data_IF_319614245248
#
_entry.id   IF_319614245248
#
_cell.length_a   1.000
_cell.length_b   1.000
_cell.length_c   1.000
_cell.angle_alpha   90.00
_cell.angle_beta   90.00
_cell.angle_gamma   90.00
#
_symmetry.space_group_name_H-M   'P 1'
#
loop_
_entity.id
_entity.type
_entity.pdbx_description
1 polymer ?
#
# COMPACT_ATOMS: atom_id res chain seq x y z
N UNK A 1 -14.77 17.02 -22.86
CA UNK A 1 -15.36 17.59 -21.90
C UNK A 1 -14.23 16.48 -20.44
N UNK A 2 -14.09 17.34 -19.68
CA UNK A 2 -13.27 17.20 -18.33
C UNK A 2 -14.33 16.84 -17.54
N UNK A 3 -14.21 15.59 -16.86
CA UNK A 3 -15.02 14.83 -15.55
C UNK A 3 -14.16 15.00 -14.19
N UNK A 4 -15.13 15.53 -13.00
CA UNK A 4 -14.52 15.90 -11.94
C UNK A 4 -15.43 14.74 -11.37
N UNK A 5 -15.14 14.07 -10.18
CA UNK A 5 -15.72 13.38 -9.01
C UNK A 5 -15.38 14.54 -8.25
N UNK A 6 -16.53 14.48 -7.07
CA UNK A 6 -16.00 15.34 -6.24
C UNK A 6 -16.73 14.05 -5.03
N UNK A 7 -16.61 14.30 -3.83
CA UNK A 7 -16.88 12.44 -2.66
C UNK A 7 -16.90 13.25 -1.62
N UNK A 8 -18.65 13.04 -1.04
CA UNK A 8 -18.80 13.35 0.28
C UNK A 8 -17.91 12.15 1.63
N UNK A 9 -18.08 12.88 2.35
CA UNK A 9 -17.72 12.50 3.58
C UNK A 9 -18.18 10.72 4.26
N UNK A 10 -20.05 10.38 3.64
CA UNK A 10 -20.07 9.29 3.81
C UNK A 10 -19.61 7.92 2.70
N UNK A 11 -19.02 8.47 1.73
CA UNK A 11 -17.99 7.97 0.47
C UNK A 11 -16.79 7.59 1.31
N UNK A 12 -16.53 8.81 1.77
CA UNK A 12 -14.51 8.06 2.47
C UNK A 12 -14.93 8.16 3.47
N UNK A 13 -15.63 7.63 4.37
CA UNK A 13 -16.13 6.58 5.34
C UNK A 13 -16.63 5.47 5.21
N UNK A 14 -17.11 5.11 3.97
CA UNK A 14 -17.52 3.45 3.33
C UNK A 14 -16.09 3.21 2.74
N UNK A 15 -15.48 3.91 2.08
CA UNK A 15 -14.32 3.79 1.56
C UNK A 15 -13.11 3.24 2.76
N UNK A 16 -12.81 2.16 2.16
CA UNK A 16 -11.51 1.69 2.87
C UNK A 16 -9.95 2.11 1.61
N UNK A 17 -9.53 2.78 2.41
CA UNK A 17 -8.31 3.95 1.65
C UNK A 17 -7.45 2.57 1.14
N UNK A 18 -7.43 2.17 1.49
CA UNK A 18 -6.20 0.67 0.95
C UNK A 18 -7.22 -0.63 0.11
N UNK A 19 -7.89 -0.56 -0.36
CA UNK A 19 -9.43 -1.33 -0.61
C UNK A 19 -9.39 -1.03 -1.92
N UNK A 20 -10.11 -2.03 -2.38
CA UNK A 20 -10.15 -2.51 -3.89
C UNK A 20 -10.68 -1.15 -4.47
N UNK A 21 -11.79 -0.13 -4.03
CA UNK A 21 -12.39 0.56 -4.66
C UNK A 21 -11.69 2.03 -4.47
N UNK A 22 -10.83 2.07 -3.60
CA UNK A 22 -9.59 3.61 -3.07
C UNK A 22 -8.70 2.89 -4.42
N UNK A 23 -7.93 1.94 -4.72
CA UNK A 23 -7.34 1.63 -5.47
C UNK A 23 -7.69 1.94 -7.15
N UNK A 24 -8.92 1.82 -7.31
CA UNK A 24 -9.38 2.09 -8.56
C UNK A 24 -9.73 3.64 -8.55
N UNK A 25 -10.36 4.10 -7.74
CA UNK A 25 -10.22 5.71 -7.57
C UNK A 25 -8.55 5.95 -8.50
N UNK A 26 -7.82 6.00 -7.03
CA UNK A 26 -6.32 6.15 -7.53
C UNK A 26 -5.75 6.11 -9.07
N UNK A 27 -6.42 4.64 -9.73
CA UNK A 27 -6.00 4.36 -11.03
C UNK A 27 -6.60 4.84 -12.15
N UNK A 28 -8.04 5.82 -11.84
CA UNK A 28 -8.38 6.94 -12.38
C UNK A 28 -7.81 8.27 -12.50
N UNK A 29 -7.20 8.16 -11.02
CA UNK A 29 -7.13 9.58 -11.21
C UNK A 29 -5.70 9.60 -11.72
N UNK A 30 -4.40 8.48 -12.12
CA UNK A 30 -3.53 8.44 -12.39
C UNK A 30 -2.96 8.55 -14.77
N UNK A 31 -4.68 8.07 -14.45
CA UNK A 31 -5.20 8.24 -16.14
C UNK A 31 -4.74 9.95 -16.94
N UNK A 32 -5.13 10.74 -15.30
CA UNK A 32 -5.67 11.82 -16.32
C UNK A 32 -6.67 12.36 -16.84
N UNK A 33 -7.22 11.28 -17.14
CA UNK A 33 -8.67 11.37 -17.83
C UNK A 33 -9.55 12.03 -16.70
N UNK A 34 -9.71 12.02 -15.63
CA UNK A 34 -10.62 12.40 -14.53
C UNK A 34 -10.12 13.14 -13.10
N UNK A 35 -10.54 14.27 -12.70
CA UNK A 35 -9.77 14.22 -11.56
C UNK A 35 -11.15 13.97 -10.60
N UNK A 36 -10.26 13.27 -9.30
CA UNK A 36 -11.28 13.14 -7.90
C UNK A 36 -10.87 14.55 -6.93
N UNK A 37 -11.85 14.75 -6.78
CA UNK A 37 -11.77 15.98 -5.68
C UNK A 37 -12.79 15.73 -4.24
N UNK A 38 -12.43 16.31 -3.30
CA UNK A 38 -13.00 15.89 -2.28
C UNK A 38 -12.67 17.17 -1.39
N UNK A 39 -14.10 18.33 -0.64
CA UNK A 39 -14.03 19.18 -0.58
C UNK A 39 -13.47 19.24 1.21
N UNK A 40 -12.31 19.90 1.68
CA UNK A 40 -11.90 20.52 2.54
C UNK A 40 -12.45 19.91 3.78
N UNK A 41 -13.82 20.61 3.71
CA UNK A 41 -14.67 20.09 5.01
C UNK A 41 -15.05 18.68 5.54
N UNK A 42 -14.61 17.51 4.13
CA UNK A 42 -14.79 16.70 3.85
C UNK A 42 -13.82 15.56 4.63
N UNK A 43 -12.78 15.91 4.52
CA UNK A 43 -11.15 15.71 5.04
C UNK A 43 -11.27 15.79 6.70
N UNK A 44 -11.75 17.19 6.96
CA UNK A 44 -11.69 17.48 8.25
C UNK A 44 -12.69 17.11 9.44
N UNK A 45 -13.94 16.73 8.86
CA UNK A 45 -14.60 15.76 9.69
C UNK A 45 -14.34 14.17 9.23
N UNK A 46 -13.87 13.74 8.59
CA UNK A 46 -13.29 12.52 8.93
C UNK A 46 -12.28 12.42 9.59
N UNK A 47 -10.96 13.32 9.54
CA UNK A 47 -10.32 13.64 10.71
C UNK A 47 -10.78 13.59 11.69
N UNK A 48 -11.19 14.65 12.14
CA UNK A 48 -12.39 14.68 13.60
C UNK A 48 -12.72 13.63 14.01
N UNK A 49 -13.56 12.66 13.31
CA UNK A 49 -14.29 11.25 13.72
C UNK A 49 -13.21 10.39 13.91
N UNK A 50 -11.60 10.18 13.37
CA UNK A 50 -10.88 8.94 13.74
C UNK A 50 -10.08 9.50 14.95
N UNK A 51 -9.93 10.80 14.87
CA UNK A 51 -9.38 11.18 16.03
C UNK A 51 -9.80 11.15 17.37
N UNK A 52 -11.24 11.36 17.50
CA UNK A 52 -12.47 10.86 18.57
C UNK A 52 -12.25 9.58 18.97
N UNK A 53 -12.52 8.66 17.85
CA UNK A 53 -12.64 7.08 17.93
C UNK A 53 -11.38 6.63 18.26
N UNK A 54 -10.11 7.04 18.69
CA UNK A 54 -8.67 6.82 18.64
C UNK A 54 -8.60 7.29 19.99
N UNK A 55 -8.97 8.18 20.07
CA UNK A 55 -9.21 8.70 21.73
C UNK A 55 -9.82 7.57 22.96
N UNK A 56 -11.25 7.54 22.44
CA UNK A 56 -12.05 6.73 22.90
C UNK A 56 -11.83 5.03 23.60
N UNK A 57 -11.00 4.45 22.26
CA UNK A 57 -9.98 3.06 21.92
C UNK A 57 -9.25 3.15 22.97
N UNK A 58 -8.04 4.67 22.85
CA UNK A 58 -7.15 4.42 24.15
C UNK A 58 -7.51 4.42 25.72
N UNK A 59 -8.48 5.36 25.93
CA UNK A 59 -9.39 5.35 27.17
C UNK A 59 -9.34 3.68 27.58
N UNK A 60 -10.08 3.19 26.55
CA UNK A 60 -10.45 1.78 26.99
C UNK A 60 -9.39 0.83 26.90
N UNK A 61 -8.50 0.95 26.38
CA UNK A 61 -6.92 -0.38 26.53
C UNK A 61 -6.30 0.91 28.02
N UNK A 62 -6.42 1.71 28.27
CA UNK A 62 -5.36 2.14 29.55
C UNK A 62 -6.52 2.14 30.91
N UNK A 63 -7.51 2.19 31.07
CA UNK A 63 -8.57 1.18 32.10
C UNK A 63 -8.15 -0.07 31.66
N UNK A 64 -8.10 -0.83 30.80
CA UNK A 64 -7.62 -2.58 30.68
C UNK A 64 -6.16 -2.45 31.05
N UNK A 65 -5.60 -1.80 30.91
CA UNK A 65 -4.05 -2.07 31.40
C UNK A 65 -4.61 -1.48 33.42
N UNK A 66 -4.98 -0.42 33.83
CA UNK A 66 -5.50 -0.27 35.15
C UNK A 66 -5.88 -1.42 35.67
N UNK A 67 -6.67 -2.17 35.17
CA UNK A 67 -6.79 -3.34 35.75
C UNK A 67 -6.27 -4.66 36.03
N UNK A 68 -5.41 -4.41 35.12
CA UNK A 68 -4.35 -6.02 35.13
C UNK A 68 -3.14 -5.38 35.83
N UNK A 69 -3.05 -3.89 36.09
CA UNK A 69 -1.79 -3.67 37.06
C UNK A 69 -2.18 -3.72 38.82
N UNK A 70 -3.19 -3.94 38.43
CA UNK A 70 -4.28 -4.01 40.23
C UNK A 70 -4.07 -5.38 40.50
N UNK A 71 -3.76 -6.26 39.75
CA UNK A 71 -3.74 -7.87 39.78
C UNK A 71 -2.19 -8.02 39.78
N UNK A 72 -1.28 -7.65 38.59
CA UNK A 72 -0.23 -8.13 38.67
C UNK A 72 1.29 -6.40 38.57
N UNK A 73 1.16 -6.25 40.06
CA UNK A 73 2.04 -4.82 39.87
C UNK A 73 3.30 -5.29 39.09
N UNK A 74 3.97 -4.25 38.02
CA UNK A 74 5.22 -4.61 37.15
C UNK A 74 5.12 -5.22 36.08
N UNK A 75 4.49 -6.07 35.59
CA UNK A 75 4.09 -7.24 34.72
C UNK A 75 3.55 -6.44 33.59
N UNK A 76 2.98 -5.29 33.36
CA UNK A 76 2.08 -4.55 32.66
C UNK A 76 2.79 -3.42 31.76
N UNK A 77 2.91 -3.12 30.58
CA UNK A 77 3.79 -1.93 30.18
C UNK A 77 2.81 -0.81 29.99
N UNK A 78 3.78 0.63 30.59
CA UNK A 78 2.87 1.84 30.17
C UNK A 78 2.17 1.89 29.05
N UNK A 79 1.13 2.74 28.73
CA UNK A 79 1.13 3.29 27.06
C UNK A 79 1.74 4.58 27.38
N UNK A 80 2.13 5.03 25.84
CA UNK A 80 2.45 6.45 25.46
C UNK A 80 1.31 7.17 25.51
N UNK A 81 1.36 8.93 25.67
CA UNK A 81 0.40 9.67 25.62
C UNK A 81 -0.31 9.44 23.91
N UNK A 82 -1.42 9.53 24.21
CA UNK A 82 -2.55 9.29 23.17
C UNK A 82 -2.12 10.94 21.77
N UNK A 83 -1.70 10.25 21.10
CA UNK A 83 -1.50 11.64 19.70
C UNK A 83 -2.53 10.94 18.63
N UNK A 84 -3.56 12.52 19.37
CA UNK A 84 -4.79 12.54 18.40
C UNK A 84 -4.21 13.28 17.12
N UNK A 85 -3.23 13.93 17.19
CA UNK A 85 -2.91 15.25 15.78
C UNK A 85 -2.41 13.75 14.77
N UNK A 86 -1.71 13.01 15.29
CA UNK A 86 -0.69 12.20 14.14
C UNK A 86 -1.62 11.20 13.69
N UNK A 87 -2.84 10.64 14.42
CA UNK A 87 -4.02 10.24 13.48
C UNK A 87 -4.58 10.94 12.63
N UNK A 88 -4.92 12.55 13.00
CA UNK A 88 -5.49 13.78 11.89
C UNK A 88 -4.69 13.45 11.19
N UNK A 89 -3.25 13.96 10.89
CA UNK A 89 -2.34 13.76 9.58
C UNK A 89 -2.02 12.52 8.83
N UNK A 90 -1.87 11.70 9.25
CA UNK A 90 -1.85 10.17 9.00
C UNK A 90 -2.94 9.79 8.22
N UNK A 91 -4.19 10.11 7.99
CA UNK A 91 -5.19 10.07 7.60
C UNK A 91 -5.52 11.17 6.31
N UNK A 92 -5.24 12.77 6.54
CA UNK A 92 -5.03 13.67 5.64
C UNK A 92 -3.80 13.60 4.55
N UNK A 93 -3.19 13.15 4.69
CA UNK A 93 -2.26 12.29 3.82
C UNK A 93 -1.93 10.97 2.97
N UNK A 94 -3.17 10.13 3.55
CA UNK A 94 -3.45 9.05 3.05
C UNK A 94 -4.64 9.62 2.15
N UNK A 95 -5.22 10.85 2.00
CA UNK A 95 -6.33 11.55 1.33
C UNK A 95 -5.75 12.19 0.96
N UNK A 96 -4.91 12.78 0.91
CA UNK A 96 -4.20 13.92 -0.85
C UNK A 96 -3.35 12.83 -1.60
N UNK A 97 -2.83 11.57 -1.47
CA UNK A 97 -2.48 10.45 -2.07
C UNK A 97 -3.30 9.55 -2.96
N UNK A 98 -4.88 10.10 -2.54
CA UNK A 98 -5.78 9.79 -3.14
C UNK A 98 -6.66 11.33 -4.29
N UNK A 99 -7.16 12.00 -3.70
CA UNK A 99 -7.99 12.99 -4.42
C UNK A 99 -7.00 14.13 -4.04
N UNK A 100 -7.60 15.39 -4.99
CA UNK A 100 -7.11 16.82 -4.89
C UNK A 100 -8.15 17.32 -3.72
N UNK A 101 -7.73 17.73 -2.76
CA UNK A 101 -8.53 18.60 -1.95
C UNK A 101 -8.93 20.22 -2.17
N UNK A 102 -10.33 20.10 -2.65
CA UNK A 102 -11.17 21.57 -3.11
C UNK A 102 -11.25 22.27 -1.70
N UNK A 103 -10.54 23.50 -2.12
CA UNK A 103 -10.61 24.41 -1.08
C UNK A 103 -12.57 25.11 -0.45
N UNK A 104 -12.47 24.54 0.80
CA UNK A 104 -13.86 25.42 1.20
C UNK A 104 -14.04 26.79 1.24
N UNK A 105 -14.34 27.35 0.81
CA UNK A 105 -14.68 28.82 0.87
C UNK A 105 -14.93 29.02 2.20
N UNK A 106 -14.89 30.63 3.05
CA UNK A 106 -15.35 31.33 3.99
C UNK A 106 -17.06 31.42 3.80
N UNK A 107 -17.44 31.77 2.44
CA UNK A 107 -18.66 31.84 2.36
C UNK A 107 -19.61 30.60 2.21
N UNK A 108 -18.93 29.74 2.06
CA UNK A 108 -19.68 28.54 1.85
C UNK A 108 -19.66 28.04 3.71
N UNK A 109 -18.69 28.18 4.30
CA UNK A 109 -18.75 28.11 6.03
C UNK A 109 -19.61 28.88 6.63
N UNK A 110 -19.98 29.92 6.14
CA UNK A 110 -20.41 31.38 6.63
C UNK A 110 -22.07 30.80 6.39
N UNK A 111 -22.27 30.07 5.35
CA UNK A 111 -23.31 30.17 4.90
C UNK A 111 -24.19 28.85 5.14
N UNK A 112 -23.61 27.73 5.67
CA UNK A 112 -23.39 26.64 6.64
C UNK A 112 -23.75 26.82 8.32
N UNK A 113 -23.12 27.80 8.52
CA UNK A 113 -23.80 28.53 10.00
C UNK A 113 -25.15 29.10 10.12
N UNK A 114 -25.10 29.82 8.55
CA UNK A 114 -26.66 30.62 8.65
C UNK A 114 -27.82 29.49 8.27
N UNK A 115 -27.78 27.99 7.31
CA UNK A 115 -28.57 27.39 6.98
C UNK A 115 -28.79 26.69 8.24
N UNK A 116 -28.15 25.77 9.10
CA UNK A 116 -27.52 25.54 10.23
C UNK A 116 -29.09 26.08 11.00
N UNK A 117 -28.56 27.23 11.14
CA UNK A 117 -29.37 28.23 12.21
C UNK A 117 -30.72 28.30 12.35
N UNK A 118 -31.25 28.27 10.27
CA UNK A 118 -32.30 28.55 9.89
C UNK A 118 -33.13 27.22 9.72
N UNK A 119 -32.63 26.03 10.10
CA UNK A 119 -32.49 24.20 9.67
C UNK A 119 -33.03 24.71 7.95
N UNK A 120 -32.31 24.59 7.35
CA UNK A 120 -32.54 25.09 5.69
C UNK A 120 -31.32 24.16 4.86
N UNK A 121 -32.13 22.81 4.28
CA UNK A 121 -31.05 22.07 3.58
C UNK A 121 -29.97 22.97 2.85
N UNK A 122 -28.84 21.77 2.92
CA UNK A 122 -28.61 20.16 3.20
C UNK A 122 -28.87 20.55 4.71
N UNK A 123 -29.04 21.36 5.68
CA UNK A 123 -28.86 21.50 7.07
C UNK A 123 -30.44 20.88 7.31
N UNK A 124 -30.32 21.10 8.69
CA UNK A 124 -31.85 20.30 9.09
C UNK A 124 -32.16 20.53 10.94
N UNK A 125 -32.98 19.75 11.47
CA UNK A 125 -33.33 18.77 12.79
C UNK A 125 -33.19 17.55 12.91
N UNK A 126 -32.13 17.31 14.02
CA UNK A 126 -31.97 16.04 14.14
C UNK A 126 -32.34 16.16 15.54
N UNK A 127 -32.65 15.09 16.03
CA UNK A 127 -33.82 14.74 17.63
C UNK A 127 -34.12 16.04 18.37
N UNK A 128 -34.59 17.25 17.29
CA UNK A 128 -34.64 18.68 17.98
C UNK A 128 -33.36 19.45 17.90
N UNK A 129 -32.28 18.72 17.90
CA UNK A 129 -31.04 19.62 17.73
C UNK A 129 -31.37 20.24 16.22
N UNK A 130 -30.49 21.58 15.97
CA UNK A 130 -30.37 22.20 14.86
C UNK A 130 -29.22 21.27 13.84
N UNK A 131 -28.81 21.12 13.16
CA UNK A 131 -27.54 20.15 12.67
C UNK A 131 -26.74 20.54 11.06
N UNK A 132 -25.93 20.15 10.66
CA UNK A 132 -25.97 19.93 9.31
C UNK A 132 -25.04 21.06 8.14
N UNK A 133 -24.81 22.39 9.36
CA UNK A 133 -24.06 23.16 8.89
C UNK A 133 -22.61 22.60 7.53
N UNK A 134 -22.18 21.72 7.93
CA UNK A 134 -20.80 21.01 7.51
C UNK A 134 -21.12 20.23 6.21
N UNK A 135 -22.54 19.93 6.27
CA UNK A 135 -23.26 19.17 4.92
C UNK A 135 -23.67 20.54 4.05
N UNK A 136 -23.89 21.64 4.13
CA UNK A 136 -24.18 22.92 3.42
C UNK A 136 -22.74 23.17 2.91
N UNK A 137 -21.36 23.56 3.91
CA UNK A 137 -20.28 23.69 3.50
C UNK A 137 -20.05 22.12 2.17
N UNK A 138 -20.16 21.31 2.11
CA UNK A 138 -19.45 20.35 1.27
C UNK A 138 -20.40 20.13 0.04
N UNK A 139 -21.91 20.61 0.02
CA UNK A 139 -22.39 20.93 -0.86
C UNK A 139 -22.38 22.06 -1.58
N UNK A 140 -22.17 23.17 -1.04
CA UNK A 140 -21.83 24.48 -1.63
C UNK A 140 -20.03 24.54 -2.14
N UNK A 141 -19.03 23.79 -1.74
CA UNK A 141 -18.01 23.69 -1.98
C UNK A 141 -17.89 22.89 -3.68
N UNK A 142 -18.87 21.63 -4.01
CA UNK A 142 -18.94 21.22 -5.03
C UNK A 142 -19.78 21.96 -6.01
N UNK A 143 -20.61 23.30 -5.52
CA UNK A 143 -21.46 23.69 -6.39
C UNK A 143 -20.56 25.21 -7.34
N UNK A 144 -19.55 25.71 -5.92
CA UNK A 144 -18.80 26.99 -6.33
C UNK A 144 -17.77 26.06 -7.41
N UNK A 145 -17.10 25.08 -7.19
CA UNK A 145 -16.20 24.37 -7.88
C UNK A 145 -17.22 24.80 -9.11
N UNK A 146 -18.27 23.22 -9.75
CA UNK A 146 -18.99 23.48 -10.53
C UNK A 146 -18.93 24.91 -11.50
N UNK A 147 -19.42 26.15 -10.72
CA UNK A 147 -19.55 27.55 -11.00
C UNK A 147 -17.88 27.93 -11.80
N UNK A 148 -16.85 27.51 -11.01
CA UNK A 148 -16.03 28.00 -11.44
C UNK A 148 -14.74 27.61 -12.58
N UNK A 149 -15.88 25.70 -13.18
CA UNK A 149 -15.32 25.38 -14.39
C UNK A 149 -16.26 24.81 -14.80
N UNK A 150 -16.46 26.11 -15.95
CA UNK A 150 -17.98 25.55 -16.66
C UNK A 150 -17.98 24.62 -18.13
N UNK A 151 -16.49 24.32 -17.80
CA UNK A 151 -16.06 22.98 -19.18
C UNK A 151 -16.40 21.77 -18.44
N UNK A 152 -16.37 21.68 -17.36
CA UNK A 152 -16.48 20.60 -16.54
C UNK A 152 -17.80 19.62 -16.51
N UNK A 153 -18.08 18.60 -16.09
CA UNK A 153 -18.96 18.08 -15.63
C UNK A 153 -18.28 17.39 -14.73
N UNK A 154 -19.39 17.91 -13.39
CA UNK A 154 -19.16 17.28 -11.85
C UNK A 154 -20.13 15.91 -11.44
N UNK A 155 -19.64 15.36 -11.44
CA UNK A 155 -20.38 13.89 -10.42
C UNK A 155 -19.93 14.35 -8.90
N UNK A 156 -20.79 14.89 -8.32
CA UNK A 156 -21.46 14.59 -6.74
C UNK A 156 -21.62 13.67 -6.48
N UNK A 157 -20.89 12.46 -6.00
CA UNK A 157 -21.10 11.54 -4.95
C UNK A 157 -21.53 11.15 -3.51
N UNK A 158 -22.67 11.01 -3.32
CA UNK A 158 -22.61 11.02 -1.75
C UNK A 158 -23.55 10.35 -1.45
N UNK A 159 -23.97 8.82 -0.58
CA UNK A 159 -25.19 8.19 -0.39
C UNK A 159 -25.84 8.28 1.01
N UNK A 160 -26.31 9.87 1.43
CA UNK A 160 -26.76 10.51 1.91
C UNK A 160 -28.42 11.51 1.37
N UNK A 161 -28.75 11.09 0.99
CA UNK A 161 -29.74 10.62 0.64
C UNK A 161 -31.14 11.37 1.06
N UNK A 162 -30.80 11.44 2.12
CA UNK A 162 -31.89 12.29 3.06
C UNK A 162 -31.62 13.57 3.39
N UNK A 163 -30.35 14.25 3.40
CA UNK A 163 -29.70 15.35 3.60
C UNK A 163 -29.77 16.21 1.94
N UNK A 164 -29.22 15.38 1.01
CA UNK A 164 -28.70 15.88 -0.40
C UNK A 164 -30.07 15.43 -1.77
N UNK A 165 -30.89 14.70 -1.37
CA UNK A 165 -31.51 13.89 -2.17
C UNK A 165 -31.00 12.94 -2.55
N UNK A 166 -31.58 12.24 -3.79
CA UNK A 166 -30.73 11.06 -3.79
C UNK A 166 -30.61 11.18 -5.84
N UNK A 167 -30.77 12.67 -6.50
CA UNK A 167 -30.11 12.94 -7.07
C UNK A 167 -31.15 13.01 -8.35
N UNK A 168 -32.31 12.49 -8.17
CA UNK A 168 -33.46 11.79 -9.33
C UNK A 168 -34.80 12.81 -9.30
N UNK A 169 -34.54 13.75 -8.62
CA UNK A 169 -35.77 14.73 -8.35
C UNK A 169 -34.85 16.12 -8.33
N UNK A 170 -35.87 17.23 -8.00
CA UNK A 170 -35.78 18.48 -8.39
C UNK A 170 -35.03 18.40 -6.20
N UNK A 171 -34.36 19.75 -6.59
CA UNK A 171 -33.25 19.85 -5.10
C UNK A 171 -35.03 20.76 -4.43
N UNK A 172 -34.87 20.67 -3.34
CA UNK A 172 -35.42 21.49 -2.10
C UNK A 172 -34.52 22.85 -2.16
N UNK A 173 -35.68 24.08 -1.96
CA UNK A 173 -34.77 25.52 -1.57
C UNK A 173 -34.19 25.07 -0.17
N UNK A 174 -33.02 26.11 -0.33
CA UNK A 174 -32.41 27.19 -1.17
C UNK A 174 -31.52 26.19 -2.29
N UNK A 175 -31.19 24.97 -2.33
CA UNK A 175 -30.50 24.15 -2.92
C UNK A 175 -30.68 24.27 -4.62
N UNK A 176 -31.96 24.10 -4.76
CA UNK A 176 -32.45 24.52 -6.48
C UNK A 176 -31.92 25.47 -6.63
N UNK A 177 -31.72 26.77 -5.89
CA UNK A 177 -30.96 27.94 -6.60
C UNK A 177 -29.57 27.64 -6.57
N UNK A 178 -28.90 26.89 -5.55
CA UNK A 178 -27.44 26.87 -5.50
C UNK A 178 -26.98 26.26 -7.44
N UNK A 179 -28.28 25.39 -7.63
CA UNK A 179 -27.70 24.86 -8.89
C UNK A 179 -28.22 25.40 -10.03
N UNK A 180 -28.79 26.69 -9.79
CA UNK A 180 -29.48 27.62 -10.85
C UNK A 180 -27.89 27.47 -12.12
N UNK A 181 -28.78 27.63 -13.69
CA UNK A 181 -27.59 27.34 -14.48
C UNK A 181 -26.02 26.52 -14.93
N UNK A 182 -26.42 25.70 -13.90
CA UNK A 182 -25.17 24.16 -14.01
C UNK A 182 -26.10 23.05 -15.19
N UNK A 183 -27.39 23.01 -15.17
CA UNK A 183 -28.18 22.10 -16.16
C UNK A 183 -27.43 20.99 -16.12
N UNK A 184 -27.39 20.28 -16.98
CA UNK A 184 -26.68 18.83 -16.80
C UNK A 184 -25.52 18.09 -16.28
N UNK A 185 -24.92 19.18 -16.60
CA UNK A 185 -23.53 19.16 -16.15
C UNK A 185 -23.10 19.09 -14.70
N UNK A 186 -23.99 19.11 -13.64
CA UNK A 186 -24.08 18.86 -12.47
C UNK A 186 -24.83 17.44 -11.67
N UNK A 187 -24.38 16.39 -11.42
CA UNK A 187 -24.72 15.12 -11.80
C UNK A 187 -24.52 14.46 -10.45
N UNK A 188 -25.49 14.26 -9.37
CA UNK A 188 -25.15 13.82 -8.15
C UNK A 188 -25.86 12.16 -8.05
N UNK A 189 -24.96 11.35 -8.02
CA UNK A 189 -25.25 9.85 -8.10
C UNK A 189 -24.82 9.55 -6.05
N UNK A 190 -25.79 8.33 -5.87
CA UNK A 190 -26.24 8.22 -4.45
C UNK A 190 -25.62 7.34 -3.89
N UNK A 191 -24.15 6.33 -5.44
CA UNK A 191 -23.55 5.26 -4.71
C UNK A 191 -22.00 5.23 -5.59
N UNK A 192 -21.19 5.20 -5.31
CA UNK A 192 -19.62 5.20 -6.18
C UNK A 192 -19.72 4.00 -7.25
N UNK A 193 -20.85 3.05 -7.16
CA UNK A 193 -20.59 2.03 -7.83
C UNK A 193 -21.33 2.72 -9.56
N UNK A 194 -22.32 3.69 -8.89
CA UNK A 194 -23.17 4.21 -10.36
C UNK A 194 -22.02 4.84 -10.92
N UNK A 195 -20.92 5.87 -10.22
CA UNK A 195 -20.20 6.58 -10.51
C UNK A 195 -19.30 5.62 -11.58
N UNK A 196 -19.05 4.69 -11.48
CA UNK A 196 -17.81 3.53 -12.13
C UNK A 196 -18.99 3.05 -13.13
N UNK A 197 -20.12 3.03 -13.26
CA UNK A 197 -21.07 2.44 -14.47
C UNK A 197 -20.79 3.61 -15.69
N UNK A 198 -20.32 5.24 -15.11
CA UNK A 198 -20.13 6.22 -16.26
C UNK A 198 -18.99 6.21 -16.34
N UNK A 199 -18.14 6.57 -15.29
CA UNK A 199 -16.73 6.73 -15.78
C UNK A 199 -15.80 5.69 -16.01
N UNK A 200 -15.96 4.27 -15.95
CA UNK A 200 -15.00 3.41 -16.09
C UNK A 200 -16.10 2.07 -16.75
N UNK A 201 -16.90 2.73 -17.74
CA UNK A 201 -17.61 1.53 -18.29
C UNK A 201 -17.07 -0.32 -18.93
N UNK A 202 -18.05 -1.17 -18.33
CA UNK A 202 -17.57 -2.13 -18.40
C UNK A 202 -17.10 -2.77 -19.25
N UNK A 203 -16.15 -3.74 -19.33
CA UNK A 203 -15.52 -4.44 -20.79
C UNK A 203 -15.59 -5.97 -20.44
N UNK A 204 -15.33 -6.99 -21.06
CA UNK A 204 -15.88 -8.21 -20.77
C UNK A 204 -14.09 -8.51 -22.09
N UNK A 205 -13.19 -8.87 -20.75
CA UNK A 205 -11.79 -9.54 -20.81
C UNK A 205 -11.64 -10.74 -20.72
N UNK A 206 -10.81 -11.86 -21.59
CA UNK A 206 -10.71 -12.97 -21.22
C UNK A 206 -9.61 -13.11 -20.01
N UNK A 207 -9.99 -14.28 -19.02
CA UNK A 207 -8.28 -14.11 -18.37
C UNK A 207 -7.08 -14.55 -19.27
N UNK A 208 -7.74 -15.10 -20.12
CA UNK A 208 -6.18 -15.82 -21.41
C UNK A 208 -5.60 -14.50 -21.63
N UNK A 209 -6.11 -13.24 -22.01
CA UNK A 209 -5.87 -11.84 -22.69
C UNK A 209 -4.92 -11.51 -21.72
N UNK A 210 -5.71 -11.19 -21.18
CA UNK A 210 -4.36 -10.46 -19.29
C UNK A 210 -3.05 -11.56 -18.97
N UNK A 211 -3.17 -13.35 -19.09
CA UNK A 211 -2.25 -13.94 -19.11
C UNK A 211 -1.07 -13.89 -19.83
N UNK A 212 -1.68 -14.04 -21.37
CA UNK A 212 -0.82 -13.21 -22.17
C UNK A 212 -0.01 -11.96 -22.46
N UNK A 213 -0.32 -10.55 -21.77
CA UNK A 213 0.41 -9.51 -21.34
C UNK A 213 1.43 -9.51 -20.44
N UNK A 214 1.01 -10.14 -18.98
CA UNK A 214 1.84 -10.28 -18.14
C UNK A 214 3.06 -10.33 -18.01
N UNK A 215 3.81 -11.37 -19.18
CA UNK A 215 5.30 -11.11 -19.46
C UNK A 215 5.53 -10.19 -19.49
N UNK A 216 5.12 -9.14 -20.96
CA UNK A 216 5.82 -8.09 -20.69
C UNK A 216 6.06 -6.80 -19.76
N UNK A 217 5.42 -7.38 -18.41
CA UNK A 217 5.52 -6.56 -17.09
C UNK A 217 6.33 -7.28 -15.93
N UNK A 218 6.43 -8.31 -16.27
CA UNK A 218 7.33 -9.04 -15.29
C UNK A 218 8.13 -8.60 -14.17
N UNK A 219 9.08 -7.60 -14.85
CA UNK A 219 10.31 -7.16 -14.02
C UNK A 219 9.39 -5.66 -13.49
N UNK A 220 8.45 -5.38 -13.67
CA UNK A 220 7.76 -4.45 -12.58
C UNK A 220 7.12 -5.26 -11.14
N UNK A 221 6.75 -6.69 -11.32
CA UNK A 221 6.49 -7.32 -10.34
C UNK A 221 7.33 -7.79 -9.88
N UNK A 222 8.37 -8.04 -10.21
CA UNK A 222 9.83 -8.95 -9.47
C UNK A 222 10.56 -7.64 -8.83
N UNK A 223 10.07 -6.14 -9.54
CA UNK A 223 10.75 -5.40 -8.08
C UNK A 223 10.07 -5.16 -7.09
N UNK A 224 8.69 -4.68 -7.78
CA UNK A 224 8.06 -4.64 -5.92
C UNK A 224 7.77 -5.62 -5.44
N UNK A 225 7.84 -7.12 -6.10
CA UNK A 225 8.31 -8.08 -5.01
C UNK A 225 9.45 -7.99 -3.91
N UNK A 226 10.67 -7.26 -4.94
CA UNK A 226 12.14 -7.25 -4.20
C UNK A 226 12.00 -5.90 -3.05
N UNK A 227 11.47 -5.47 -3.34
CA UNK A 227 11.18 -3.95 -2.93
C UNK A 227 10.25 -4.57 -1.61
N UNK A 228 9.58 -5.08 -0.97
CA UNK A 228 9.02 -5.50 0.12
C UNK A 228 9.57 -7.05 0.57
N UNK A 229 10.26 -7.97 0.32
CA UNK A 229 10.86 -9.16 0.45
C UNK A 229 11.86 -9.33 -0.19
N UNK A 230 12.60 -8.72 -0.37
CA UNK A 230 14.19 -8.72 -0.73
C UNK A 230 15.13 -7.78 0.23
N UNK A 231 14.54 -7.25 1.02
CA UNK A 231 15.43 -6.57 1.76
C UNK A 231 15.94 -7.12 3.00
N UNK A 232 17.04 -7.60 3.31
CA UNK A 232 17.63 -8.70 5.07
C UNK A 232 17.20 -7.41 5.84
N UNK A 233 17.58 -5.84 6.00
CA UNK A 233 17.31 -5.59 6.74
C UNK A 233 16.06 -5.22 7.30
N UNK A 234 14.66 -5.21 6.57
CA UNK A 234 13.59 -5.41 6.65
C UNK A 234 12.53 -6.57 6.92
N UNK A 235 13.45 -7.87 6.17
CA UNK A 235 13.04 -9.39 6.20
C UNK A 235 13.49 -9.42 7.36
N UNK A 236 13.79 -9.11 8.05
CA UNK A 236 14.43 -10.07 9.47
C UNK A 236 13.67 -9.90 10.68
N UNK A 237 12.49 -8.54 10.08
CA UNK A 237 11.34 -8.59 10.96
C UNK A 237 10.39 -9.27 10.62
N UNK A 238 10.15 -9.56 9.50
CA UNK A 238 8.62 -10.07 8.77
C UNK A 238 8.95 -11.16 8.32
N UNK A 239 9.58 -12.04 8.46
CA UNK A 239 9.78 -14.00 7.90
C UNK A 239 8.51 -13.98 7.18
N UNK A 240 8.91 -15.05 6.40
CA UNK A 240 7.61 -15.54 5.01
C UNK A 240 8.03 -16.91 5.08
N UNK A 241 6.55 -17.90 4.52
CA UNK A 241 7.24 -19.27 4.76
C UNK A 241 7.50 -19.58 3.27
N UNK A 242 8.46 -20.16 3.03
CA UNK A 242 8.81 -20.27 1.38
C UNK A 242 9.41 -22.42 1.86
N UNK A 243 9.12 -22.97 0.46
CA UNK A 243 9.43 -24.34 0.23
C UNK A 243 10.75 -24.29 -0.11
N UNK A 244 11.56 -24.71 0.69
CA UNK A 244 13.09 -25.45 0.66
C UNK A 244 13.21 -26.53 -0.43
N UNK A 245 13.97 -25.99 -1.64
CA UNK A 245 14.45 -27.00 -2.41
C UNK A 245 15.03 -28.22 -2.08
N UNK A 246 16.07 -28.14 -0.92
CA UNK A 246 16.68 -28.93 -0.61
C UNK A 246 16.45 -29.72 0.60
N UNK A 247 15.16 -28.87 1.46
CA UNK A 247 15.27 -29.87 2.29
C UNK A 247 13.84 -30.16 2.10
N UNK A 248 12.61 -29.56 1.37
CA UNK A 248 11.88 -30.87 1.12
C UNK A 248 10.45 -29.96 1.67
N UNK A 249 10.94 -29.18 3.03
CA UNK A 249 9.85 -28.63 3.41
C UNK A 249 9.58 -27.03 3.79
N UNK A 250 8.53 -26.87 3.77
CA UNK A 250 8.48 -24.89 4.40
C UNK A 250 9.46 -24.51 5.46
N UNK A 251 9.92 -23.62 5.20
CA UNK A 251 10.77 -22.87 6.39
C UNK A 251 10.47 -21.28 5.84
N UNK A 252 10.94 -20.62 6.87
CA UNK A 252 10.75 -19.16 7.32
C UNK A 252 12.13 -18.71 6.22
N UNK A 253 11.96 -17.63 5.20
CA UNK A 253 12.78 -17.30 4.78
C UNK A 253 12.37 -15.63 5.33
N UNK A 254 14.36 -14.90 5.26
CA UNK A 254 14.18 -13.46 5.99
C UNK A 254 14.39 -12.80 4.70
N UNK A 255 14.15 -13.23 3.17
CA UNK A 255 14.32 -12.59 2.20
C UNK A 255 14.64 -13.32 1.09
N UNK A 256 14.76 -12.43 -0.18
CA UNK A 256 15.17 -13.02 -1.71
C UNK A 256 16.43 -12.40 -1.50
N UNK A 257 17.46 -13.14 -2.22
CA UNK A 257 18.85 -13.14 -2.72
C UNK A 257 18.95 -12.98 -4.01
N UNK A 258 20.13 -11.91 -4.43
CA UNK A 258 21.32 -12.11 -5.24
C UNK A 258 20.66 -10.45 -6.79
N UNK A 259 21.01 -10.56 -7.76
CA UNK A 259 20.37 -9.27 -8.77
C UNK A 259 18.89 -9.73 -8.61
N UNK A 260 18.21 -8.33 -9.08
CA UNK A 260 16.77 -8.21 -9.16
C UNK A 260 16.39 -9.33 -10.08
N UNK A 261 16.59 -9.74 -10.72
CA UNK A 261 16.77 -10.79 -11.86
C UNK A 261 16.81 -11.85 -11.89
N UNK A 262 17.45 -12.14 -10.41
CA UNK A 262 17.41 -13.85 -10.20
C UNK A 262 16.47 -14.36 -9.34
N UNK A 263 15.37 -13.82 -9.45
CA UNK A 263 14.05 -14.36 -8.60
C UNK A 263 13.35 -14.44 -9.71
N UNK A 264 12.77 -16.08 -10.37
CA UNK A 264 11.71 -16.23 -11.48
C UNK A 264 10.30 -15.63 -11.02
N UNK A 265 9.35 -15.22 -11.92
CA UNK A 265 7.75 -15.34 -11.48
C UNK A 265 7.66 -16.14 -12.49
N UNK A 266 6.38 -16.88 -12.60
CA UNK A 266 5.47 -17.66 -13.20
C UNK A 266 4.41 -17.23 -12.94
N UNK A 267 3.01 -16.96 -14.29
CA UNK A 267 2.15 -16.87 -13.63
C UNK A 267 1.63 -18.19 -13.51
N UNK A 268 0.50 -18.44 -12.22
CA UNK A 268 0.30 -19.76 -12.03
C UNK A 268 -1.34 -19.58 -12.73
N UNK A 269 -2.06 -18.06 -12.35
CA UNK A 269 -3.40 -18.40 -12.35
C UNK A 269 -4.11 -16.74 -12.43
N UNK A 270 -4.99 -16.65 -13.43
CA UNK A 270 -5.56 -15.08 -13.67
C UNK A 270 -6.75 -15.35 -13.12
N UNK A 271 -7.45 -14.88 -12.23
CA UNK A 271 -9.01 -14.70 -11.69
C UNK A 271 -9.30 -13.38 -11.74
N UNK A 272 -10.62 -13.59 -10.96
CA UNK A 272 -11.59 -12.49 -10.65
C UNK A 272 -11.24 -11.28 -11.73
N UNK A 273 -11.08 -11.46 -13.26
CA UNK A 273 -10.91 -10.06 -14.39
C UNK A 273 -12.06 -9.29 -14.36
N UNK A 274 -11.79 -8.38 -14.47
CA UNK A 274 -13.05 -7.18 -14.07
C UNK A 274 -12.52 -6.05 -15.28
N UNK A 275 -13.28 -5.65 -16.71
CA UNK A 275 -12.47 -4.84 -17.48
C UNK A 275 -13.51 -3.97 -17.81
N UNK A 276 -12.73 -2.49 -17.82
CA UNK A 276 -13.26 -1.24 -18.09
C UNK A 276 -12.59 -0.04 -19.22
N UNK A 277 -13.59 0.45 -19.34
CA UNK A 277 -12.93 1.66 -20.36
C UNK A 277 -12.53 2.65 -19.55
N UNK A 278 -11.14 3.12 -19.03
CA UNK A 278 -11.07 4.53 -18.72
C UNK A 278 -10.04 5.19 -19.39
N UNK A 279 -10.65 6.09 -20.03
CA UNK A 279 -10.44 7.63 -21.35
C UNK A 279 -10.57 6.50 -22.39
N UNK A 280 -9.36 6.85 -23.16
CA UNK A 280 -9.60 6.31 -24.34
C UNK A 280 -8.59 4.88 -24.17
N UNK A 281 -8.37 4.03 -22.65
CA UNK A 281 -7.65 2.74 -22.95
C UNK A 281 -8.59 1.65 -22.51
N UNK A 282 -8.48 0.80 -22.95
CA UNK A 282 -9.04 -0.37 -22.49
C UNK A 282 -8.00 -1.10 -20.86
N UNK A 283 -8.82 -1.05 -19.91
CA UNK A 283 -7.98 -1.44 -18.69
C UNK A 283 -8.44 -3.04 -17.94
N UNK A 284 -7.90 -3.80 -17.23
CA UNK A 284 -8.59 -4.90 -16.41
C UNK A 284 -8.15 -4.67 -14.85
N UNK A 285 -8.78 -4.91 -14.07
CA UNK A 285 -8.63 -5.46 -12.82
C UNK A 285 -8.55 -6.96 -12.57
N UNK A 286 -7.55 -7.87 -12.07
CA UNK A 286 -7.11 -9.37 -12.04
C UNK A 286 -6.44 -9.64 -10.79
N UNK A 287 -6.90 -10.88 -10.42
CA UNK A 287 -6.44 -11.57 -9.32
C UNK A 287 -5.42 -12.34 -9.75
N UNK A 288 -4.09 -12.11 -9.97
CA UNK A 288 -3.04 -13.07 -10.80
C UNK A 288 -2.29 -13.95 -9.25
N UNK A 289 -2.08 -15.16 -9.10
CA UNK A 289 -1.02 -15.74 -8.53
C UNK A 289 -0.23 -16.44 -8.97
N UNK A 290 1.02 -15.68 -8.15
CA UNK A 290 2.44 -16.01 -8.85
C UNK A 290 2.89 -17.56 -8.36
N UNK A 291 3.87 -17.66 -9.25
CA UNK A 291 5.29 -18.90 -8.15
C UNK A 291 5.97 -17.78 -8.58
N UNK A 292 6.59 -17.69 -7.19
CA UNK A 292 7.93 -17.25 -7.09
C UNK A 292 9.15 -18.55 -6.44
N UNK A 293 10.39 -18.46 -7.85
CA UNK A 293 11.34 -18.90 -7.60
C UNK A 293 12.76 -18.13 -7.54
N UNK A 294 13.71 -18.61 -5.97
CA UNK A 294 14.91 -18.13 -6.20
C UNK A 294 15.25 -18.28 -5.56
N UNK A 295 16.84 -17.93 -5.04
CA UNK A 295 17.66 -17.87 -4.34
C UNK A 295 16.89 -17.45 -2.83
N UNK A 296 16.65 -17.52 -1.70
CA UNK A 296 16.30 -17.09 -0.53
C UNK A 296 17.24 -17.70 0.57
N UNK A 297 17.48 -16.52 1.43
CA UNK A 297 18.00 -16.48 2.17
C UNK A 297 16.84 -17.06 3.82
N UNK A 298 17.29 -18.31 4.74
CA UNK A 298 16.79 -18.53 5.88
C UNK A 298 17.36 -18.64 6.94
N UNK A 299 16.77 -18.76 8.06
CA UNK A 299 17.57 -18.56 9.49
C UNK A 299 18.91 -19.53 9.76
N UNK A 300 18.40 -20.87 8.64
CA UNK A 300 20.20 -21.55 8.94
C UNK A 300 20.83 -21.16 7.82
N UNK A 301 21.08 -20.38 6.79
CA UNK A 301 21.64 -20.28 5.24
C UNK A 301 20.65 -19.88 4.53
N UNK A 302 21.56 -20.12 3.00
CA UNK A 302 20.84 -19.44 1.61
C UNK A 302 20.55 -21.31 0.90
N UNK A 303 19.54 -20.60 0.27
CA UNK A 303 19.06 -21.90 -0.75
C UNK A 303 18.08 -21.51 -1.25
N UNK A 304 17.87 -22.42 -2.91
CA UNK A 304 16.80 -22.11 -3.27
C UNK A 304 15.35 -22.53 -2.39
N UNK A 305 14.31 -21.78 -2.83
CA UNK A 305 13.12 -21.61 -2.27
C UNK A 305 12.30 -20.97 -3.21
N UNK A 306 11.23 -21.82 -2.93
CA UNK A 306 10.13 -21.06 -4.20
C UNK A 306 8.74 -21.11 -3.00
N UNK A 307 7.78 -19.96 -2.91
CA UNK A 307 6.44 -19.56 -2.55
C UNK A 307 5.22 -19.12 -3.46
N UNK A 308 4.19 -19.17 -3.23
CA UNK A 308 3.22 -18.38 -4.30
C UNK A 308 3.04 -16.70 -3.24
N UNK A 309 2.37 -16.65 -5.01
CA UNK A 309 2.54 -14.78 -4.23
C UNK A 309 1.15 -14.11 -5.14
N UNK A 310 0.27 -13.64 -4.37
CA UNK A 310 -1.40 -13.09 -5.30
C UNK A 310 -1.59 -11.81 -5.13
N UNK A 311 -0.95 -11.03 -6.24
CA UNK A 311 -1.70 -9.85 -6.17
C UNK A 311 -3.12 -9.67 -6.77
N UNK A 312 -3.63 -8.83 -6.46
CA UNK A 312 -5.04 -7.89 -7.21
C UNK A 312 -3.86 -6.43 -8.31
N UNK A 313 -3.96 -6.93 -9.40
CA UNK A 313 -3.80 -5.49 -10.41
C UNK A 313 -4.55 -4.98 -10.91
N UNK A 314 -3.98 -3.82 -11.51
CA UNK A 314 -4.66 -3.13 -12.32
C UNK A 314 -4.15 -2.69 -13.81
N UNK A 315 -3.98 -3.27 -14.74
CA UNK A 315 -2.97 -3.50 -15.90
C UNK A 315 -3.81 -2.92 -16.74
N UNK A 316 -2.95 -1.96 -18.08
CA UNK A 316 -3.61 -1.74 -19.51
C UNK A 316 -4.12 -3.04 -20.39
N UNK A 317 -4.74 -3.56 -21.03
CA UNK A 317 -4.96 -4.06 -22.07
C UNK A 317 -4.70 -3.34 -23.74
N UNK A 318 -3.76 -3.32 -23.15
CA UNK A 318 -2.45 -3.12 -25.00
C UNK A 318 -1.00 -3.34 -24.25
N UNK A 319 -0.29 -4.16 -25.49
CA UNK A 319 1.13 -4.43 -25.49
C UNK A 319 1.84 -3.14 -25.20
N UNK A 320 2.98 -2.96 -24.41
CA UNK A 320 3.88 -2.04 -24.01
C UNK A 320 2.68 -0.51 -23.74
N UNK A 321 1.98 -0.90 -23.19
CA UNK A 321 1.53 0.47 -22.25
C UNK A 321 2.25 0.55 -21.11
N UNK A 322 1.28 1.69 -20.06
CA UNK A 322 1.49 1.82 -18.68
C UNK A 322 1.86 0.93 -18.04
N UNK A 323 2.65 1.22 -17.38
CA UNK A 323 3.56 -0.42 -15.99
C UNK A 323 1.92 -0.62 -15.08
N UNK A 324 1.52 -1.86 -14.95
CA UNK A 324 0.62 -2.50 -14.05
C UNK A 324 0.77 -1.87 -12.87
N UNK A 325 -0.56 -1.79 -12.15
CA UNK A 325 -0.08 -1.56 -10.94
C UNK A 325 -0.63 -2.60 -10.15
N UNK A 326 0.03 -2.83 -8.95
CA UNK A 326 0.07 -3.47 -7.53
C UNK A 326 -1.61 -2.53 -6.62
N UNK A 327 -2.72 -3.50 -7.12
CA UNK A 327 -3.64 -2.38 -5.85
C UNK A 327 -3.51 -3.32 -4.19
N UNK A 328 -3.25 -4.66 -4.32
CA UNK A 328 -3.01 -5.27 -3.20
C UNK A 328 -2.41 -6.35 -3.05
N UNK A 329 -1.29 -6.98 -2.82
CA UNK A 329 -0.37 -8.09 -2.54
C UNK A 329 -0.74 -8.74 -0.84
N UNK A 330 -0.77 -9.75 -1.17
CA UNK A 330 -0.93 -10.91 -0.35
C UNK A 330 0.22 -11.02 0.52
N UNK A 331 0.57 -11.48 1.90
CA UNK A 331 1.88 -12.30 2.37
C UNK A 331 2.12 -13.11 1.19
N UNK A 332 3.33 -13.58 1.43
CA UNK A 332 3.79 -15.34 0.15
C UNK A 332 3.40 -16.29 1.83
N UNK A 333 2.68 -17.36 0.83
CA UNK A 333 2.52 -18.72 1.31
C UNK A 333 3.39 -19.55 0.71
N UNK A 334 3.31 -20.61 1.52
CA UNK A 334 3.99 -21.81 0.87
C UNK A 334 3.18 -22.58 -0.48
N UNK A 335 3.78 -23.18 -1.40
CA UNK A 335 2.96 -23.86 -2.57
C UNK A 335 2.20 -24.76 -2.13
N UNK A 336 1.07 -25.33 -2.16
CA UNK A 336 0.20 -26.07 -1.58
C UNK A 336 0.59 -27.44 -2.80
N UNK A 337 0.73 -27.19 -3.94
CA UNK A 337 1.22 -28.45 -4.75
C UNK A 337 2.51 -28.47 -5.30
N UNK A 338 3.49 -28.97 -4.48
CA UNK A 338 4.68 -28.97 -4.81
C UNK A 338 5.32 -30.17 -6.23
N UNK A 339 4.08 -30.81 -6.61
CA UNK A 339 5.00 -31.53 -7.89
C UNK A 339 4.57 -30.50 -9.00
N UNK A 340 3.96 -29.71 -9.35
CA UNK A 340 4.00 -28.32 -10.30
C UNK A 340 4.56 -27.80 -9.86
N UNK A 341 5.84 -27.22 -9.42
CA UNK A 341 6.74 -26.20 -9.00
C UNK A 341 7.46 -26.67 -10.17
N UNK A 342 7.46 -25.51 -11.31
CA UNK A 342 8.41 -25.16 -11.91
C UNK A 342 10.18 -24.82 -11.31
N UNK A 343 10.81 -25.44 -10.80
CA UNK A 343 12.36 -25.28 -10.10
C UNK A 343 13.13 -24.56 -11.70
N UNK A 344 12.65 -24.55 -12.73
CA UNK A 344 13.48 -23.84 -13.74
C UNK A 344 14.65 -24.93 -14.17
N UNK A 345 15.87 -24.20 -14.71
CA UNK A 345 16.90 -24.97 -15.30
C UNK A 345 17.97 -24.96 -13.80
N UNK A 346 18.30 -26.49 -13.62
CA UNK A 346 19.05 -26.85 -12.37
C UNK A 346 20.15 -25.90 -12.87
N UNK A 347 20.57 -25.21 -11.80
CA UNK A 347 21.33 -24.46 -11.21
C UNK A 347 22.72 -23.38 -12.85
N UNK A 348 23.33 -22.41 -11.88
CA UNK A 348 24.60 -22.87 -10.91
C UNK A 348 23.97 -23.13 -9.46
N UNK A 349 23.88 -23.60 -8.96
CA UNK A 349 24.96 -23.95 -7.77
C UNK A 349 26.17 -23.07 -7.91
N UNK A 350 26.51 -21.91 -7.39
CA UNK A 350 27.71 -21.87 -6.73
C UNK A 350 28.77 -22.35 -7.17
N UNK A 351 29.79 -22.83 -7.97
CA UNK A 351 30.84 -23.45 -7.89
C UNK A 351 31.16 -23.55 -6.73
N UNK A 352 31.11 -23.83 -5.62
CA UNK A 352 32.20 -23.48 -4.82
C UNK A 352 33.63 -24.10 -5.06
N UNK A 353 33.58 -24.82 -6.05
CA UNK A 353 35.09 -25.10 -6.75
C UNK A 353 35.43 -24.14 -7.48
N UNK A 354 35.20 -23.07 -7.42
CA UNK A 354 36.01 -22.06 -8.41
C UNK A 354 36.66 -21.23 -7.78
N UNK A 355 38.27 -21.37 -7.59
CA UNK A 355 38.58 -20.44 -6.41
C UNK A 355 38.30 -19.12 -6.33
N UNK A 356 38.13 -18.46 -7.14
CA UNK A 356 37.20 -17.29 -6.57
C UNK A 356 35.71 -17.35 -5.66
N UNK A 357 35.57 -18.46 -5.54
CA UNK A 357 34.75 -18.81 -4.30
C UNK A 357 34.94 -19.37 -3.06
N UNK A 358 36.22 -19.87 -2.80
CA UNK A 358 37.19 -20.53 -2.08
C UNK A 358 36.76 -19.93 -0.78
N UNK A 359 37.28 -18.46 -0.79
CA UNK A 359 37.04 -17.32 0.29
C UNK A 359 35.69 -16.91 0.71
N UNK A 360 35.02 -17.64 0.04
CA UNK A 360 33.14 -17.42 0.75
C UNK A 360 32.97 -18.47 1.53
N UNK A 361 33.79 -19.67 0.80
CA UNK A 361 33.30 -21.21 1.39
C UNK A 361 33.90 -21.28 2.70
N UNK A 362 35.07 -20.82 2.75
CA UNK A 362 36.13 -20.82 4.24
C UNK A 362 35.69 -19.54 5.09
N UNK A 363 34.89 -18.90 4.80
CA UNK A 363 34.54 -17.38 5.59
C UNK A 363 33.07 -18.20 6.31
N UNK A 364 32.25 -18.59 5.54
CA UNK A 364 31.35 -19.33 5.76
C UNK A 364 31.37 -20.55 6.64
N UNK A 365 32.11 -21.05 6.46
CA UNK A 365 32.17 -22.69 7.29
C UNK A 365 33.41 -22.13 8.65
N UNK A 366 34.00 -21.34 9.08
CA UNK A 366 35.01 -20.95 10.22
C UNK A 366 34.28 -19.71 11.10
N UNK A 367 33.28 -19.14 10.63
CA UNK A 367 32.46 -17.77 11.41
C UNK A 367 31.31 -17.63 12.82
N UNK A 368 31.90 -16.66 13.22
CA UNK A 368 30.14 -16.26 13.99
C UNK A 368 29.36 -16.19 12.95
N UNK A 369 27.81 -16.34 13.80
CA UNK A 369 26.78 -15.67 13.05
C UNK A 369 27.14 -14.07 12.64
N UNK A 370 27.55 -13.13 13.07
CA UNK A 370 27.94 -12.08 12.45
C UNK A 370 28.92 -11.93 11.71
N UNK A 371 29.72 -12.93 11.37
CA UNK A 371 30.89 -12.62 10.14
C UNK A 371 30.33 -13.26 9.20
N UNK A 372 29.28 -14.19 8.78
CA UNK A 372 28.55 -15.04 8.01
C UNK A 372 27.63 -13.60 7.32
N UNK A 373 27.14 -12.96 8.53
CA UNK A 373 25.88 -12.44 7.91
C UNK A 373 26.99 -10.62 7.08
N UNK A 374 28.39 -10.56 7.99
CA UNK A 374 28.77 -9.26 7.17
C UNK A 374 29.34 -9.85 6.19
N UNK A 375 29.96 -11.44 5.53
CA UNK A 375 30.34 -11.77 4.78
C UNK A 375 29.74 -12.06 3.11
N UNK A 376 28.41 -12.22 3.62
CA UNK A 376 27.01 -12.32 2.68
C UNK A 376 26.81 -10.61 2.44
N UNK A 377 26.62 -9.98 3.41
CA UNK A 377 26.84 -8.52 3.21
C UNK A 377 27.89 -7.88 2.11
N UNK A 378 29.27 -8.00 2.41
CA UNK A 378 30.21 -7.59 1.38
C UNK A 378 30.32 -8.40 -0.07
N UNK A 379 30.15 -9.34 0.04
CA UNK A 379 29.94 -9.90 -1.35
C UNK A 379 28.71 -9.59 -2.56
N UNK A 380 27.83 -9.11 -1.12
CA UNK A 380 26.43 -8.15 -2.00
C UNK A 380 27.18 -6.83 -2.67
N UNK A 381 27.76 -6.39 -1.48
CA UNK A 381 28.53 -4.93 -2.26
C UNK A 381 29.49 -5.13 -3.11
N UNK A 382 30.65 -6.01 -3.20
CA UNK A 382 31.29 -6.49 -4.18
C UNK A 382 31.40 -6.96 -5.47
N UNK A 383 29.78 -7.25 -5.75
CA UNK A 383 29.41 -6.94 -7.26
C UNK A 383 29.03 -5.55 -8.02
N UNK A 384 29.05 -4.51 -7.26
CA UNK A 384 29.18 -3.36 -7.34
C UNK A 384 30.44 -3.03 -8.12
N UNK A 385 30.86 -3.03 -9.41
CA UNK A 385 32.39 -3.28 -9.91
C UNK A 385 33.42 -2.26 -9.05
N UNK A 386 34.03 -2.58 -7.84
CA UNK A 386 35.41 -2.39 -7.92
C UNK A 386 36.05 -1.25 -8.10
N UNK A 387 36.34 -1.38 -9.05
CA UNK A 387 37.13 -0.28 -10.16
C UNK A 387 36.46 0.80 -9.77
N UNK A 388 35.56 0.75 -9.11
CA UNK A 388 34.45 2.44 -9.84
C UNK A 388 34.61 2.82 -8.27
N UNK A 389 35.08 2.36 -7.23
CA UNK A 389 34.91 3.17 -5.73
C UNK A 389 35.87 4.06 -5.92
N UNK A 390 35.32 5.32 -5.03
CA UNK A 390 36.52 6.26 -4.82
C UNK A 390 37.69 5.63 -3.94
N UNK A 391 38.73 6.08 -3.76
CA UNK A 391 39.96 5.76 -2.88
C UNK A 391 39.41 5.61 -1.50
N UNK A 392 39.25 6.90 -0.96
CA UNK A 392 38.35 6.85 0.48
C UNK A 392 37.44 5.91 0.75
N UNK A 393 36.78 5.40 0.25
CA UNK A 393 35.87 4.41 0.50
C UNK A 393 36.66 3.12 0.41
N UNK A 394 37.52 2.66 -0.17
CA UNK A 394 38.72 1.23 -0.43
C UNK A 394 39.07 1.26 1.21
N UNK A 395 39.74 2.49 1.04
CA UNK A 395 40.65 2.80 2.69
C UNK A 395 39.51 2.89 4.15
N UNK A 396 38.05 2.97 3.93
CA UNK A 396 37.36 2.96 5.36
C UNK A 396 37.32 1.32 4.95
N UNK A 397 36.51 0.65 4.12
CA UNK A 397 36.79 -0.66 4.44
C UNK A 397 37.61 -1.50 4.53
N UNK A 398 39.39 -1.26 4.24
CA UNK A 398 40.55 -1.99 4.67
C UNK A 398 40.39 -1.85 6.14
N UNK A 399 39.91 -0.07 6.84
CA UNK A 399 40.22 -0.16 8.11
C UNK A 399 39.02 -0.92 8.91
N UNK A 400 38.06 -0.52 8.26
CA UNK A 400 36.62 -1.36 9.25
C UNK A 400 37.02 -2.78 9.54
N UNK A 401 37.43 -3.48 8.18
CA UNK A 401 38.13 -4.51 8.26
C UNK A 401 39.16 -4.88 9.16
N UNK A 402 40.08 -4.08 9.55
CA UNK A 402 41.23 -4.48 10.43
C UNK A 402 40.70 -4.41 11.79
N UNK A 403 39.39 -3.82 12.06
CA UNK A 403 38.88 -2.86 13.18
C UNK A 403 38.27 -4.36 13.29
N UNK A 404 37.57 -4.85 12.59
CA UNK A 404 36.80 -6.48 12.85
C UNK A 404 37.76 -7.44 13.11
N UNK A 405 38.59 -7.51 12.30
CA UNK A 405 39.79 -8.52 12.75
C UNK A 405 40.49 -8.48 14.33
N UNK A 406 40.66 -7.33 14.87
CA UNK A 406 41.05 -6.96 16.06
C UNK A 406 40.12 -7.00 17.40
N UNK A 407 39.01 -7.17 16.67
CA UNK A 407 37.75 -7.54 17.97
C UNK A 407 37.77 -8.83 18.40
N UNK A 408 37.29 -9.75 17.12
CA UNK A 408 37.70 -11.12 17.29
C UNK A 408 38.85 -11.33 17.96
N UNK A 409 39.80 -11.65 17.35
CA UNK A 409 41.41 -11.78 18.66
C UNK A 409 41.33 -11.34 19.92
N UNK A 410 40.32 -10.48 20.31
CA UNK A 410 40.14 -10.40 21.66
C UNK A 410 38.96 -10.93 22.38
N UNK A 411 37.59 -11.45 21.97
CA UNK A 411 37.03 -12.88 22.13
C UNK A 411 37.18 -13.96 22.23
N UNK A 412 38.50 -14.63 21.85
CA UNK A 412 38.84 -15.97 21.89
C UNK A 412 39.88 -15.99 23.15
N UNK A 413 40.13 -14.91 24.01
CA UNK A 413 41.59 -15.36 25.10
C UNK A 413 40.68 -15.05 26.21
N UNK A 414 39.34 -15.57 26.28
CA UNK A 414 38.58 -15.48 27.78
C UNK A 414 38.31 -16.87 28.02
N UNK A 415 38.83 -17.90 27.45
CA UNK A 415 38.01 -19.02 27.45
C UNK A 415 39.25 -20.08 27.91
N UNK A 416 39.59 -20.33 28.55
CA UNK A 416 40.90 -21.42 29.32
C UNK A 416 40.35 -22.04 30.51
N UNK A 417 39.70 -23.29 30.75
CA UNK A 417 39.09 -24.03 31.43
C UNK A 417 40.56 -24.65 32.77
N UNK A 418 40.76 -24.33 33.47
CA UNK A 418 41.76 -25.04 34.23
C UNK A 418 42.19 -24.71 35.88
N UNK A 419 41.32 -24.91 36.20
CA UNK A 419 41.58 -25.52 37.97
C UNK A 419 43.22 -26.51 37.84
N UNK A 420 43.68 -26.90 39.01
CA UNK A 420 43.60 -26.71 40.24
C UNK A 420 44.54 -25.90 41.65
N UNK A 421 44.24 -25.79 42.87
CA UNK A 421 44.95 -25.98 43.95
C UNK A 421 43.80 -25.39 45.04
#
# INVERSE_FOLDING_TARGET
>A
MSIVIILDTCVIRSLKLDGSEAQLLRAIRNTEAERIGVPWMVMEERAAQLAIKYRETYCKADQALEQLRAISPGSVPDLAEPDEEAVREQFRDQLRELAVILPTTEAALREGVVRESNALPPAGTKKGEKVGARDVAIWLSAVEYARNNPSETIYFVSSNTRDFTAGDGPYPPPMDADIEGLGDRFVHLPQLADLLKVVAPPLTVSPDLVQSLLPSSIAHFRTAMMVQWGSVSEAIFTPFPVLSQAAGTVKEAIGWMGPRGAVRLTVLQVTDVQGYVLGDQDWCIASVRWQVVGLAQFTGGVGVGCCTWTTRILMPLVEGGPSPRILHASPPEAPSDVQSIDWGPSRPAIDLTNPDSATLRDFLESGSKLERAFAVFLHALGNVAPDKWPEEARAAMEADRSAATGIAEATDGDDDPGGPS
#
